data_IF_240115872341
#
_entry.id   IF_240115872341
#
_cell.length_a   1.000
_cell.length_b   1.000
_cell.length_c   1.000
_cell.angle_alpha   90.00
_cell.angle_beta   90.00
_cell.angle_gamma   90.00
#
_symmetry.space_group_name_H-M   'P 1'
#
loop_
_entity.id
_entity.type
_entity.pdbx_description
1 polymer ?
#
# COMPACT_ATOMS: atom_id res chain seq x y z
N UNK A 1 56.80 16.92 -5.04
CA UNK A 1 55.81 17.69 -3.57
C UNK A 1 54.53 16.74 -3.90
N UNK A 2 54.71 15.70 -2.57
CA UNK A 2 53.69 14.74 -2.52
C UNK A 2 52.82 15.09 -1.61
N UNK A 3 51.51 15.24 -2.09
CA UNK A 3 50.00 16.05 -1.16
C UNK A 3 49.21 14.68 -0.47
N UNK A 4 49.86 13.82 -0.28
CA UNK A 4 48.88 12.43 -0.19
C UNK A 4 49.45 12.38 1.31
N UNK A 5 48.97 13.19 2.35
CA UNK A 5 48.78 12.27 3.82
C UNK A 5 47.98 12.96 4.75
N UNK A 6 47.17 13.37 4.53
CA UNK A 6 45.90 14.04 5.54
C UNK A 6 45.31 12.42 6.42
N UNK A 7 45.79 11.56 7.16
CA UNK A 7 45.61 10.82 7.99
C UNK A 7 44.50 11.57 8.87
N UNK A 8 43.01 11.30 8.42
CA UNK A 8 42.20 11.47 9.56
C UNK A 8 42.20 11.13 10.75
N UNK A 9 42.87 11.75 12.16
CA UNK A 9 42.88 11.53 13.20
C UNK A 9 42.33 10.54 13.63
N UNK A 10 42.95 9.18 13.51
CA UNK A 10 42.63 7.85 14.36
C UNK A 10 41.20 7.95 15.46
N UNK A 11 41.41 9.27 16.23
CA UNK A 11 40.33 9.34 17.26
C UNK A 11 38.82 9.91 16.86
N UNK A 12 38.70 10.53 14.97
CA UNK A 12 37.15 10.91 14.79
C UNK A 12 36.97 8.91 14.30
N UNK A 13 37.37 8.78 13.72
CA UNK A 13 36.81 6.91 13.43
C UNK A 13 36.21 6.41 14.67
N UNK A 14 36.94 6.52 15.94
CA UNK A 14 36.82 5.57 17.16
C UNK A 14 35.80 6.43 17.41
N UNK A 15 35.50 7.66 17.10
CA UNK A 15 34.63 8.35 18.06
C UNK A 15 32.90 8.07 17.10
N UNK A 16 33.07 7.74 15.58
CA UNK A 16 32.12 7.37 15.01
C UNK A 16 31.94 5.92 15.23
N UNK A 17 32.85 5.44 15.51
CA UNK A 17 32.08 3.43 15.55
C UNK A 17 31.52 3.58 16.87
N UNK A 18 31.90 4.58 18.15
CA UNK A 18 31.48 4.29 19.58
C UNK A 18 30.21 4.95 19.24
N UNK A 19 29.51 6.24 18.82
CA UNK A 19 28.75 6.65 18.45
C UNK A 19 27.57 5.90 17.96
N UNK A 20 28.35 4.76 17.10
CA UNK A 20 27.85 3.78 16.28
C UNK A 20 26.87 2.91 17.11
N UNK A 21 27.99 2.17 17.75
CA UNK A 21 27.70 1.07 18.89
C UNK A 21 26.74 1.92 19.61
N UNK A 22 26.78 2.87 20.71
CA UNK A 22 25.83 3.52 21.68
C UNK A 22 23.92 3.90 20.51
N UNK A 23 23.99 4.20 19.51
CA UNK A 23 23.44 3.95 18.80
C UNK A 23 22.58 3.08 18.45
N UNK A 24 23.13 1.79 18.15
CA UNK A 24 22.64 0.43 18.12
C UNK A 24 22.20 0.32 19.56
N UNK A 25 22.92 0.25 20.21
CA UNK A 25 22.37 -0.63 21.39
C UNK A 25 21.16 0.11 22.06
N UNK A 26 20.89 1.09 21.79
CA UNK A 26 20.11 2.30 22.62
C UNK A 26 18.48 2.30 21.57
N UNK A 27 18.63 1.87 20.48
CA UNK A 27 17.35 1.29 19.23
C UNK A 27 17.52 -0.14 19.82
N UNK A 28 17.85 -1.22 20.23
CA UNK A 28 17.97 -2.38 20.39
C UNK A 28 17.17 -2.77 21.90
N UNK A 29 17.43 -1.30 22.68
CA UNK A 29 16.44 -1.47 24.28
C UNK A 29 15.60 -0.82 23.84
N UNK A 30 15.15 0.39 23.14
CA UNK A 30 14.26 0.97 22.47
C UNK A 30 12.70 0.08 22.16
N UNK A 31 13.41 -0.99 21.23
CA UNK A 31 12.90 -2.00 20.18
C UNK A 31 12.30 -3.38 21.40
N UNK A 32 12.74 -3.57 21.90
CA UNK A 32 13.31 -4.37 22.99
C UNK A 32 12.16 -4.21 24.41
N UNK A 33 12.16 -2.69 24.48
CA UNK A 33 11.27 -2.54 25.57
C UNK A 33 10.07 -2.31 25.30
N UNK A 34 9.57 -1.57 23.53
CA UNK A 34 8.18 -1.75 22.61
C UNK A 34 8.03 -2.79 22.70
N UNK A 35 8.72 -4.09 21.82
CA UNK A 35 7.76 -5.55 21.40
C UNK A 35 7.58 -5.90 22.92
N UNK A 36 8.39 -5.83 24.31
CA UNK A 36 7.78 -6.35 25.31
C UNK A 36 6.58 -5.63 25.92
N UNK A 37 6.17 -4.39 25.66
CA UNK A 37 5.12 -3.73 26.03
C UNK A 37 3.77 -4.25 25.15
N UNK A 38 4.03 -4.41 23.92
CA UNK A 38 2.99 -4.57 22.95
C UNK A 38 2.70 -5.96 23.28
N UNK A 39 3.72 -7.11 23.30
CA UNK A 39 2.96 -8.51 24.23
C UNK A 39 2.70 -8.04 25.63
N UNK A 40 2.51 -7.33 26.50
CA UNK A 40 1.85 -7.07 28.07
C UNK A 40 0.32 -6.49 27.27
N UNK A 41 0.23 -5.61 26.64
CA UNK A 41 -0.78 -5.40 26.01
C UNK A 41 -1.90 -6.07 25.20
N UNK A 42 -1.24 -6.96 24.62
CA UNK A 42 -1.83 -8.05 23.76
C UNK A 42 -2.56 -8.90 24.92
N UNK A 43 -1.38 -9.36 25.62
CA UNK A 43 -1.60 -10.43 26.77
C UNK A 43 -3.20 -10.17 27.16
N UNK A 44 -2.94 -8.29 27.98
CA UNK A 44 -4.04 -7.77 28.88
C UNK A 44 -5.09 -7.93 27.66
N UNK A 45 -5.53 -7.58 26.96
CA UNK A 45 -6.41 -7.68 25.74
C UNK A 45 -7.07 -8.77 25.71
N UNK A 46 -5.94 -9.99 25.23
CA UNK A 46 -6.54 -11.47 25.02
C UNK A 46 -7.19 -11.82 26.37
N UNK A 47 -6.43 -11.56 27.58
CA UNK A 47 -7.11 -12.03 28.76
C UNK A 47 -8.90 -11.49 29.17
N UNK A 48 -8.45 -9.98 28.60
CA UNK A 48 -10.27 -9.09 29.09
C UNK A 48 -11.05 -9.71 28.38
N UNK A 49 -10.53 -10.61 27.10
CA UNK A 49 -11.73 -10.74 25.95
C UNK A 49 -12.13 -12.11 26.35
N UNK A 50 -10.94 -12.77 27.20
CA UNK A 50 -11.10 -14.35 27.66
C UNK A 50 -12.29 -14.31 29.29
N UNK A 51 -11.91 -13.09 29.68
CA UNK A 51 -12.93 -13.13 30.90
C UNK A 51 -14.28 -12.52 30.22
N UNK A 52 -14.29 -11.43 29.63
CA UNK A 52 -15.51 -11.23 28.75
C UNK A 52 -16.15 -12.15 28.57
N UNK A 53 -15.54 -13.03 27.54
CA UNK A 53 -16.30 -14.36 27.21
C UNK A 53 -16.79 -15.16 28.00
N UNK A 54 -16.25 -15.56 29.24
CA UNK A 54 -15.99 -16.64 30.50
C UNK A 54 -17.85 -15.61 31.13
N UNK A 55 -17.69 -14.53 31.05
CA UNK A 55 -18.69 -13.73 31.97
C UNK A 55 -20.09 -13.76 30.96
N UNK A 56 -19.97 -13.88 29.47
CA UNK A 56 -21.04 -13.70 28.85
C UNK A 56 -21.58 -15.07 28.91
N UNK A 57 -20.72 -16.22 28.94
CA UNK A 57 -21.12 -17.73 28.90
C UNK A 57 -21.59 -18.04 30.18
N UNK A 58 -20.82 -17.62 31.66
CA UNK A 58 -21.71 -17.57 32.88
C UNK A 58 -23.65 -17.15 33.13
N UNK A 59 -23.28 -15.80 32.59
CA UNK A 59 -24.39 -15.04 32.64
C UNK A 59 -25.55 -15.69 31.71
N UNK A 60 -25.08 -16.49 30.36
CA UNK A 60 -26.07 -16.95 29.65
C UNK A 60 -26.45 -18.62 30.17
N UNK A 61 -25.84 -19.21 30.83
CA UNK A 61 -26.28 -20.38 31.68
C UNK A 61 -26.56 -20.09 32.98
N UNK A 62 -26.18 -19.12 33.89
CA UNK A 62 -27.28 -18.92 34.84
C UNK A 62 -29.02 -17.92 34.56
N UNK A 63 -29.03 -17.72 33.21
CA UNK A 63 -30.15 -17.16 32.71
C UNK A 63 -31.13 -18.08 32.08
N UNK A 64 -30.42 -19.60 31.53
CA UNK A 64 -31.02 -20.84 31.02
C UNK A 64 -31.13 -21.76 32.43
N UNK A 65 -30.53 -21.89 33.65
CA UNK A 65 -30.75 -22.45 34.78
C UNK A 65 -32.40 -21.85 35.17
N UNK A 66 -32.43 -20.29 35.49
CA UNK A 66 -33.06 -19.51 35.90
C UNK A 66 -34.66 -19.76 35.08
N UNK A 67 -34.61 -19.63 33.37
CA UNK A 67 -35.40 -20.04 32.64
C UNK A 67 -36.43 -21.86 32.94
N UNK A 68 -35.42 -22.38 33.08
CA UNK A 68 -35.38 -23.84 33.19
C UNK A 68 -36.16 -24.18 34.34
N UNK A 69 -35.85 -23.54 35.33
CA UNK A 69 -36.06 -23.52 36.40
C UNK A 69 -37.78 -23.36 36.58
N UNK A 70 -37.88 -22.12 36.27
CA UNK A 70 -39.49 -21.87 36.24
C UNK A 70 -40.30 -23.03 35.32
N UNK A 71 -39.88 -23.44 34.25
CA UNK A 71 -40.59 -24.33 33.62
C UNK A 71 -40.52 -25.57 34.62
N UNK A 72 -39.85 -25.97 35.26
CA UNK A 72 -39.79 -27.20 35.80
C UNK A 72 -41.48 -27.20 36.93
N UNK A 73 -40.97 -26.09 37.89
CA UNK A 73 -42.35 -25.51 39.10
C UNK A 73 -43.45 -25.41 38.19
N UNK A 74 -43.39 -25.17 37.38
CA UNK A 74 -45.22 -24.98 36.06
C UNK A 74 -45.68 -26.56 35.72
N UNK A 75 -44.57 -27.35 35.79
CA UNK A 75 -45.14 -29.02 35.24
C UNK A 75 -45.18 -29.79 36.06
N UNK A 76 -44.97 -29.50 37.56
CA UNK A 76 -45.50 -30.40 39.25
C UNK A 76 -46.57 -30.15 39.61
N UNK A 77 -47.34 -29.20 39.49
CA UNK A 77 -48.57 -29.09 39.64
C UNK A 77 -49.97 -30.11 39.29
N UNK A 78 -49.46 -30.86 38.25
CA UNK A 78 -50.34 -32.15 37.55
C UNK A 78 -49.70 -33.73 38.11
N UNK A 79 -49.66 -34.46 38.93
CA UNK A 79 -49.74 -35.43 38.80
C UNK A 79 -49.59 -36.33 40.23
N UNK A 80 -51.14 -36.26 41.00
CA UNK A 80 -50.78 -37.32 41.92
C UNK A 80 -51.18 -38.82 41.60
N UNK A 81 -51.64 -40.00 41.91
CA UNK A 81 -50.88 -40.58 42.96
C UNK A 81 -50.41 -42.44 42.86
N UNK A 82 -50.08 -42.40 43.41
CA UNK A 82 -49.76 -44.15 44.40
C UNK A 82 -48.50 -44.91 43.73
N UNK A 83 -47.83 -45.55 45.51
CA UNK A 83 -47.58 -46.15 46.01
C UNK A 83 -48.20 -47.50 46.25
N UNK A 84 -47.12 -48.80 45.89
CA UNK A 84 -46.35 -49.14 47.22
C UNK A 84 -45.45 -50.70 46.72
N UNK A 85 -44.19 -50.55 47.93
CA UNK A 85 -43.43 -51.34 47.87
C UNK A 85 -42.90 -52.31 47.76
N UNK A 86 -41.68 -52.42 47.93
CA UNK A 86 -40.33 -53.46 48.58
C UNK A 86 -39.71 -54.79 47.73
N UNK A 87 -39.05 -55.45 47.36
CA UNK A 87 -37.70 -55.78 48.17
C UNK A 87 -36.51 -56.13 47.67
N UNK A 88 -35.42 -56.24 48.85
CA UNK A 88 -33.88 -56.00 48.86
C UNK A 88 -33.10 -57.48 47.81
N UNK A 89 -32.49 -56.77 47.35
CA UNK A 89 -30.91 -57.94 47.83
C UNK A 89 -29.90 -56.93 47.37
N UNK A 90 -28.88 -57.40 47.66
CA UNK A 90 -27.45 -57.11 47.77
C UNK A 90 -26.78 -57.79 46.29
N UNK A 91 -25.82 -57.66 45.67
CA UNK A 91 -24.63 -58.14 44.56
C UNK A 91 -23.63 -57.10 44.79
N UNK A 92 -22.61 -58.05 45.16
CA UNK A 92 -21.17 -57.04 44.90
C UNK A 92 -20.51 -56.27 43.86
N UNK A 93 -20.37 -55.55 43.99
CA UNK A 93 -19.62 -54.29 43.36
C UNK A 93 -18.02 -55.40 42.53
N UNK A 94 -18.06 -55.65 41.62
CA UNK A 94 -16.62 -55.46 41.06
C UNK A 94 -16.87 -53.99 40.03
N UNK A 95 -15.28 -53.39 40.79
CA UNK A 95 -15.04 -51.78 40.17
C UNK A 95 -14.47 -51.66 39.08
N UNK A 96 -14.30 -51.46 37.81
CA UNK A 96 -13.62 -50.23 36.95
C UNK A 96 -14.00 -50.33 35.69
N UNK A 97 -15.23 -50.96 35.14
CA UNK A 97 -15.63 -50.58 33.90
C UNK A 97 -16.53 -49.62 33.79
N UNK A 98 -18.01 -49.21 34.96
CA UNK A 98 -18.87 -48.72 35.06
C UNK A 98 -17.99 -47.16 35.08
N UNK A 99 -16.77 -47.00 35.69
CA UNK A 99 -15.99 -45.56 35.86
C UNK A 99 -15.42 -45.32 34.63
N UNK A 100 -14.70 -46.31 33.73
CA UNK A 100 -14.77 -45.71 32.69
C UNK A 100 -15.14 -45.52 31.63
N UNK A 101 -16.92 -46.29 31.40
CA UNK A 101 -17.72 -45.91 30.71
C UNK A 101 -18.34 -44.29 30.69
N UNK A 102 -18.63 -43.84 32.23
CA UNK A 102 -18.95 -42.78 32.33
C UNK A 102 -17.96 -41.41 32.03
N UNK A 103 -16.56 -42.16 31.38
CA UNK A 103 -15.44 -41.09 31.27
C UNK A 103 -15.54 -40.78 30.10
N UNK A 104 -15.90 -41.72 29.44
CA UNK A 104 -16.08 -42.29 27.56
C UNK A 104 -17.37 -41.75 27.02
N UNK A 105 -18.16 -41.56 28.02
CA UNK A 105 -19.92 -41.19 27.56
C UNK A 105 -19.29 -39.62 27.66
N UNK A 106 -18.59 -39.09 28.79
CA UNK A 106 -18.69 -37.67 28.87
C UNK A 106 -17.63 -36.80 28.35
N UNK A 107 -16.59 -37.80 27.89
CA UNK A 107 -15.53 -37.33 26.81
C UNK A 107 -16.53 -37.10 25.33
N UNK A 108 -17.51 -37.96 25.01
CA UNK A 108 -18.02 -38.19 23.75
C UNK A 108 -19.34 -37.04 24.14
N UNK A 109 -19.87 -36.87 24.59
CA UNK A 109 -20.71 -35.49 24.75
C UNK A 109 -19.57 -34.33 24.94
N UNK A 110 -18.74 -34.32 25.49
CA UNK A 110 -17.42 -32.56 24.96
C UNK A 110 -17.24 -32.28 24.01
N UNK A 111 -16.91 -33.74 23.10
CA UNK A 111 -16.59 -33.69 21.84
C UNK A 111 -17.85 -33.37 20.67
N UNK A 112 -18.67 -33.82 21.13
CA UNK A 112 -20.41 -33.53 20.40
C UNK A 112 -20.50 -32.08 20.63
N UNK A 113 -20.41 -31.37 21.42
CA UNK A 113 -20.81 -30.19 22.50
C UNK A 113 -19.27 -29.25 21.45
N UNK A 114 -18.46 -29.51 21.50
CA UNK A 114 -17.28 -28.99 20.84
C UNK A 114 -17.60 -28.55 19.02
N UNK A 115 -18.09 -29.91 18.59
CA UNK A 115 -18.10 -30.20 16.92
C UNK A 115 -19.45 -29.22 16.82
N UNK A 116 -19.98 -29.07 17.67
CA UNK A 116 -21.56 -28.33 17.39
C UNK A 116 -20.71 -26.58 17.76
N UNK A 117 -20.17 -26.50 18.65
CA UNK A 117 -20.01 -25.10 18.70
C UNK A 117 -18.94 -24.45 17.47
N UNK A 118 -18.01 -25.29 17.06
CA UNK A 118 -17.06 -25.09 15.45
C UNK A 118 -18.34 -25.12 14.23
N UNK A 119 -19.01 -26.07 14.58
CA UNK A 119 -20.47 -25.52 13.35
C UNK A 119 -20.95 -24.23 13.87
N UNK A 120 -21.26 -24.38 14.58
CA UNK A 120 -21.81 -22.98 14.72
C UNK A 120 -20.92 -21.87 14.31
N UNK A 121 -19.83 -21.53 14.97
CA UNK A 121 -18.73 -20.65 14.58
C UNK A 121 -18.21 -20.79 13.10
N UNK A 122 -18.36 -21.88 12.22
CA UNK A 122 -18.16 -21.55 10.74
C UNK A 122 -19.56 -21.23 10.32
N UNK A 123 -20.68 -21.65 10.96
CA UNK A 123 -21.61 -20.85 10.02
C UNK A 123 -21.73 -19.45 10.35
N UNK A 124 -21.45 -18.97 11.10
CA UNK A 124 -21.30 -17.71 11.80
C UNK A 124 -20.16 -16.75 10.71
N UNK A 125 -19.28 -17.55 11.12
CA UNK A 125 -17.55 -17.04 9.70
C UNK A 125 -18.42 -16.73 8.64
N UNK A 126 -19.18 -17.41 8.00
CA UNK A 126 -19.69 -17.65 6.72
C UNK A 126 -21.22 -16.57 6.76
N UNK A 127 -22.21 -16.22 7.53
CA UNK A 127 -22.95 -14.88 7.85
C UNK A 127 -22.25 -13.72 7.12
N UNK A 128 -20.62 -13.74 8.49
CA UNK A 128 -20.19 -12.38 8.06
C UNK A 128 -19.53 -12.14 7.15
N UNK A 129 -18.88 -12.65 6.66
CA UNK A 129 -18.22 -13.21 5.02
C UNK A 129 -19.06 -12.87 3.86
N UNK A 130 -20.33 -13.69 3.98
CA UNK A 130 -21.53 -12.71 3.12
C UNK A 130 -22.36 -11.69 3.61
N UNK A 131 -22.10 -11.32 4.87
CA UNK A 131 -22.43 -9.72 4.80
C UNK A 131 -21.59 -8.59 4.73
N UNK A 132 -20.49 -9.04 4.55
CA UNK A 132 -19.22 -8.01 4.63
C UNK A 132 -19.03 -7.73 2.61
N UNK A 133 -19.71 -9.38 1.85
CA UNK A 133 -19.65 -8.81 0.65
C UNK A 133 -21.12 -8.17 -0.18
N UNK A 134 -22.42 -8.20 0.54
CA UNK A 134 -22.76 -7.37 0.66
C UNK A 134 -23.16 -6.18 0.53
N UNK A 135 -22.32 -5.80 1.82
CA UNK A 135 -21.85 -4.65 1.97
C UNK A 135 -20.89 -4.09 0.92
N UNK A 136 -20.34 -4.83 0.64
CA UNK A 136 -19.24 -3.95 -0.21
C UNK A 136 -20.00 -4.39 -1.22
N UNK A 137 -20.46 -5.00 -2.12
CA UNK A 137 -21.75 -5.00 -3.14
C UNK A 137 -22.45 -3.24 -3.03
N UNK A 138 -22.85 -3.24 -2.14
CA UNK A 138 -23.78 -1.36 -2.08
C UNK A 138 -22.63 -0.71 -2.41
N UNK A 139 -21.87 -0.37 -1.49
CA UNK A 139 -20.44 0.63 -1.59
C UNK A 139 -19.64 0.62 -2.97
N UNK A 140 -19.71 -0.57 -3.59
CA UNK A 140 -19.08 -0.52 -4.85
C UNK A 140 -20.07 -0.93 -6.07
N UNK A 141 -20.58 -0.09 -6.51
CA UNK A 141 -21.65 -0.82 -7.28
C UNK A 141 -20.66 -1.29 -8.62
N UNK A 142 -21.14 -2.18 -9.07
CA UNK A 142 -20.32 -3.32 -10.20
C UNK A 142 -20.74 -2.74 -11.95
N UNK A 143 -21.75 -1.26 -11.89
CA UNK A 143 -21.97 -0.95 -13.02
C UNK A 143 -21.38 -0.04 -13.81
N UNK A 144 -20.20 0.22 -13.58
CA UNK A 144 -19.71 1.79 -14.19
C UNK A 144 -19.25 0.94 -15.65
N UNK A 145 -19.33 1.78 -16.15
CA UNK A 145 -18.25 1.39 -18.01
C UNK A 145 -17.36 0.75 -17.95
N UNK A 146 -16.82 -0.28 -18.12
CA UNK A 146 -15.36 -0.75 -17.89
C UNK A 146 -14.60 0.30 -18.68
N UNK A 147 -13.52 0.69 -18.24
CA UNK A 147 -12.74 1.67 -18.84
C UNK A 147 -11.71 0.52 -19.70
N UNK A 148 -11.37 1.35 -20.82
CA UNK A 148 -10.74 1.12 -22.01
C UNK A 148 -9.24 0.78 -21.64
N UNK A 149 -8.38 -0.38 -21.64
CA UNK A 149 -7.14 -0.35 -21.65
C UNK A 149 -6.49 0.51 -23.24
N UNK A 150 -7.33 1.00 -23.69
CA UNK A 150 -6.73 1.95 -24.91
C UNK A 150 -7.11 3.41 -24.65
N UNK A 151 -8.19 3.62 -23.78
CA UNK A 151 -8.21 5.03 -23.15
C UNK A 151 -6.69 5.26 -22.23
N UNK A 152 -6.74 4.64 -21.38
CA UNK A 152 -5.74 4.84 -20.45
C UNK A 152 -4.00 5.27 -21.31
N UNK A 153 -4.14 4.17 -22.09
CA UNK A 153 -3.16 3.63 -22.58
C UNK A 153 -2.62 5.19 -23.83
N UNK A 154 -3.63 5.90 -24.56
CA UNK A 154 -3.94 7.28 -25.04
C UNK A 154 -3.57 8.30 -24.51
N UNK A 155 -3.89 8.03 -22.94
CA UNK A 155 -3.79 9.26 -22.34
C UNK A 155 -2.63 9.59 -21.68
N UNK A 156 -2.00 8.07 -21.43
CA UNK A 156 -0.32 7.80 -21.07
C UNK A 156 -0.03 8.78 -21.98
N UNK A 157 0.01 8.21 -23.20
CA UNK A 157 1.01 8.39 -24.49
C UNK A 157 0.56 10.43 -24.98
N UNK A 158 -0.46 10.97 -24.50
CA UNK A 158 -0.77 12.25 -24.59
C UNK A 158 0.09 12.89 -23.52
N UNK A 159 0.16 12.42 -21.91
CA UNK A 159 0.92 13.04 -20.96
C UNK A 159 2.70 12.69 -21.31
N UNK A 160 2.95 11.42 -21.75
CA UNK A 160 4.33 11.72 -22.34
C UNK A 160 4.93 12.26 -23.10
N UNK A 161 4.33 12.58 -24.53
CA UNK A 161 4.67 13.85 -25.34
C UNK A 161 4.27 15.13 -24.82
N UNK A 162 3.81 15.48 -23.65
CA UNK A 162 3.99 16.71 -23.12
C UNK A 162 4.61 16.88 -22.48
N UNK A 163 5.21 16.05 -21.45
CA UNK A 163 6.05 16.02 -21.12
C UNK A 163 7.52 16.49 -21.54
N UNK A 164 7.88 15.40 -22.57
CA UNK A 164 8.78 16.01 -23.55
C UNK A 164 8.87 17.13 -24.28
N UNK A 165 7.35 17.76 -24.95
CA UNK A 165 7.28 18.62 -25.18
C UNK A 165 7.85 20.29 -24.00
N UNK A 166 7.65 19.93 -22.90
CA UNK A 166 7.92 21.03 -22.28
C UNK A 166 9.12 20.72 -21.74
N UNK A 167 9.58 19.61 -21.26
CA UNK A 167 11.16 19.48 -20.83
C UNK A 167 12.02 20.42 -21.96
N UNK A 168 11.69 19.83 -23.18
CA UNK A 168 12.74 20.58 -24.63
C UNK A 168 12.56 21.61 -24.96
N UNK A 169 11.29 22.86 -24.41
CA UNK A 169 11.00 23.60 -24.72
C UNK A 169 10.90 25.07 -24.10
N UNK A 170 10.93 24.77 -23.08
CA UNK A 170 10.15 25.33 -21.68
C UNK A 170 11.98 25.76 -20.96
N UNK A 171 12.76 24.42 -20.81
CA UNK A 171 13.56 24.85 -19.83
C UNK A 171 14.73 23.80 -20.32
N UNK A 172 15.29 25.03 -21.93
CA UNK A 172 16.31 24.59 -22.51
C UNK A 172 17.15 25.54 -22.17
N UNK A 173 17.21 26.50 -21.56
CA UNK A 173 18.50 27.07 -20.67
C UNK A 173 19.23 27.02 -20.95
N UNK A 174 21.24 27.07 -21.71
CA UNK A 174 22.08 27.02 -21.07
C UNK A 174 22.87 28.29 -20.11
N UNK A 175 23.73 27.21 -19.71
CA UNK A 175 24.37 28.14 -18.39
C UNK A 175 23.79 28.00 -16.91
N UNK A 176 24.84 28.70 -16.51
CA UNK A 176 24.48 29.01 -14.93
C UNK A 176 22.83 29.23 -14.60
N UNK A 177 22.31 28.40 -14.00
CA UNK A 177 21.16 28.39 -13.12
C UNK A 177 20.85 29.02 -12.22
N UNK A 178 21.46 30.53 -12.16
CA UNK A 178 21.14 31.39 -10.85
C UNK A 178 20.01 31.90 -10.74
N UNK A 179 19.69 31.91 -9.45
CA UNK A 179 18.55 32.67 -8.76
C UNK A 179 17.38 31.18 -8.72
N UNK A 180 17.95 29.64 -8.00
CA UNK A 180 16.54 28.49 -7.56
C UNK A 180 15.93 29.80 -6.51
N UNK A 181 14.65 29.58 -6.40
CA UNK A 181 13.90 30.32 -5.63
C UNK A 181 13.37 29.53 -4.47
N UNK A 182 13.32 27.96 -4.35
CA UNK A 182 13.46 27.23 -3.40
C UNK A 182 14.13 26.35 -2.71
N UNK A 183 14.35 25.68 -1.86
CA UNK A 183 15.22 25.31 -1.23
C UNK A 183 15.61 23.84 -2.09
N UNK A 184 14.39 23.36 -2.06
CA UNK A 184 14.69 21.93 -3.38
C UNK A 184 15.14 22.40 -4.80
N UNK A 185 14.88 23.08 -5.22
CA UNK A 185 15.15 23.69 -6.81
C UNK A 185 16.46 23.92 -6.46
N UNK A 186 16.97 24.52 -5.71
CA UNK A 186 18.83 24.83 -5.72
C UNK A 186 19.56 23.37 -5.47
N UNK A 187 18.88 22.70 -4.51
CA UNK A 187 19.40 21.20 -4.67
C UNK A 187 19.64 20.86 -6.01
N UNK A 188 18.37 20.35 -6.81
CA UNK A 188 18.35 20.04 -7.86
C UNK A 188 19.40 20.62 -8.94
N UNK A 189 19.55 21.88 -8.56
CA UNK A 189 20.15 22.95 -9.73
C UNK A 189 21.62 22.66 -9.83
N UNK A 190 22.12 22.56 -8.48
CA UNK A 190 23.39 22.53 -8.03
C UNK A 190 24.39 20.94 -8.41
N UNK A 191 23.52 19.91 -8.32
CA UNK A 191 23.62 18.66 -8.49
C UNK A 191 23.70 18.57 -10.43
N UNK A 192 23.32 19.49 -10.77
CA UNK A 192 23.57 18.92 -12.57
C UNK A 192 24.28 20.25 -13.18
N UNK A 193 24.63 21.18 -12.01
CA UNK A 193 25.67 22.24 -12.75
C UNK A 193 26.89 21.60 -13.59
N UNK A 194 27.37 20.47 -13.04
CA UNK A 194 28.83 19.81 -13.99
C UNK A 194 27.89 18.98 -14.91
N UNK A 195 26.93 18.27 -15.20
CA UNK A 195 26.28 17.89 -16.38
C UNK A 195 26.82 18.57 -17.59
N UNK A 196 26.98 17.65 -18.84
CA UNK A 196 26.79 18.15 -20.15
C UNK A 196 25.09 18.85 -20.01
N UNK A 197 24.87 19.53 -21.44
CA UNK A 197 23.65 19.82 -21.87
C UNK A 197 22.61 19.41 -22.21
N UNK A 198 23.11 17.60 -22.99
CA UNK A 198 22.27 16.75 -23.03
C UNK A 198 21.54 15.88 -21.57
N UNK A 199 22.40 15.71 -20.81
CA UNK A 199 22.27 15.31 -19.54
C UNK A 199 21.41 16.31 -18.31
N UNK A 200 21.87 17.65 -18.64
CA UNK A 200 20.99 18.61 -17.80
C UNK A 200 19.62 18.54 -18.09
N UNK A 201 19.38 18.56 -19.74
CA UNK A 201 17.51 18.38 -20.14
C UNK A 201 17.38 16.97 -19.99
N UNK A 202 18.04 15.63 -19.94
CA UNK A 202 17.69 14.52 -19.21
C UNK A 202 17.12 14.59 -17.24
N UNK A 203 17.93 15.27 -17.25
CA UNK A 203 17.75 15.22 -15.72
C UNK A 203 16.76 16.37 -15.52
N UNK A 204 16.32 17.35 -15.96
CA UNK A 204 15.08 17.75 -15.85
C UNK A 204 13.73 17.26 -16.74
N UNK A 205 13.84 16.75 -17.35
CA UNK A 205 12.77 15.76 -18.16
C UNK A 205 12.45 14.89 -17.31
N UNK A 206 13.76 14.01 -16.48
CA UNK A 206 13.37 12.93 -15.61
C UNK A 206 12.28 13.48 -14.46
N UNK A 207 12.53 14.32 -14.00
CA UNK A 207 12.41 15.35 -12.42
C UNK A 207 10.98 15.93 -12.51
N UNK A 208 10.89 16.25 -14.05
CA UNK A 208 9.58 16.70 -14.17
C UNK A 208 8.79 15.40 -14.42
N UNK A 209 8.62 14.54 -14.94
CA UNK A 209 7.77 13.12 -14.80
C UNK A 209 7.98 12.56 -13.26
N UNK A 210 8.49 12.93 -12.71
CA UNK A 210 9.28 12.12 -11.32
C UNK A 210 7.77 12.91 -10.47
N UNK A 211 8.08 14.60 -10.23
CA UNK A 211 7.00 14.86 -10.05
C UNK A 211 5.35 14.52 -10.28
N UNK A 212 5.12 14.81 -11.91
CA UNK A 212 3.96 14.64 -12.15
C UNK A 212 3.54 12.88 -11.36
N UNK A 213 4.59 11.95 -11.60
CA UNK A 213 4.40 10.53 -11.12
C UNK A 213 4.24 10.48 -9.86
N UNK A 214 4.55 11.10 -8.94
CA UNK A 214 4.63 10.95 -7.28
C UNK A 214 2.96 12.03 -7.06
N UNK A 215 3.01 12.80 -8.02
CA UNK A 215 1.59 13.32 -7.86
C UNK A 215 0.27 13.05 -7.85
N UNK A 216 0.04 12.54 -9.11
CA UNK A 216 -0.67 12.36 -9.72
C UNK A 216 -1.27 10.26 -10.46
N UNK A 217 0.11 9.80 -10.26
CA UNK A 217 -0.09 8.28 -10.46
C UNK A 217 0.28 7.17 -8.82
N UNK A 218 -0.21 7.95 -7.70
CA UNK A 218 0.16 6.87 -6.75
C UNK A 218 -0.75 5.68 -6.54
N UNK A 219 -0.41 4.98 -6.35
CA UNK A 219 -1.01 3.70 -6.64
C UNK A 219 -1.70 3.18 -5.05
N UNK A 220 -1.21 4.35 -3.83
CA UNK A 220 -1.82 3.92 -2.70
C UNK A 220 -2.26 5.04 -2.05
N UNK A 221 -3.50 5.48 -1.62
CA UNK A 221 -4.35 6.65 -0.54
C UNK A 221 -3.19 7.22 0.20
N UNK A 222 -2.19 7.08 0.57
CA UNK A 222 -0.86 7.72 1.43
C UNK A 222 -0.26 8.77 0.40
N UNK A 223 0.13 8.17 -0.91
CA UNK A 223 0.62 9.08 -1.72
C UNK A 223 -0.50 9.78 -2.45
N UNK A 224 -1.84 9.99 -2.48
CA UNK A 224 -3.09 10.78 -3.01
C UNK A 224 -3.26 11.71 -2.37
N UNK A 225 -2.55 13.06 -2.58
CA UNK A 225 -3.07 14.16 -2.08
C UNK A 225 -4.76 14.90 -1.86
N UNK A 226 -5.19 13.68 -1.39
CA UNK A 226 -6.38 13.62 -1.04
C UNK A 226 -7.75 15.18 -0.27
N UNK A 227 -6.42 16.28 -1.03
CA UNK A 227 -7.55 17.60 -0.46
C UNK A 227 -6.48 18.24 1.04
N UNK A 228 -5.65 18.93 1.03
CA UNK A 228 -5.64 20.44 1.83
C UNK A 228 -6.51 20.48 2.82
N UNK A 229 -7.92 20.30 2.77
CA UNK A 229 -9.37 20.50 3.34
C UNK A 229 -9.46 19.10 4.25
N UNK A 230 -9.33 17.96 4.21
CA UNK A 230 -9.79 16.89 4.67
C UNK A 230 -8.45 15.94 5.29
N UNK A 231 -7.21 16.85 6.16
CA UNK A 231 -6.10 15.86 6.66
C UNK A 231 -6.23 14.84 7.27
N UNK A 232 -6.97 14.71 8.25
CA UNK A 232 -7.52 14.07 9.08
C UNK A 232 -8.30 12.63 8.31
N UNK A 233 -9.00 12.95 7.59
CA UNK A 233 -9.57 11.66 6.94
C UNK A 233 -8.65 11.06 6.02
N UNK A 234 -7.48 12.00 5.11
CA UNK A 234 -6.61 10.90 4.29
C UNK A 234 -5.82 10.07 5.59
N UNK A 235 -5.21 11.09 6.56
CA UNK A 235 -4.40 10.16 7.23
C UNK A 235 -4.85 8.96 7.73
N UNK A 236 -6.14 8.75 8.06
CA UNK A 236 -6.78 7.54 8.92
C UNK A 236 -7.44 6.68 7.25
N UNK A 237 -7.25 7.16 6.37
CA UNK A 237 -7.41 6.15 5.29
C UNK A 237 -6.12 5.60 4.26
N UNK A 238 -5.07 6.43 4.53
CA UNK A 238 -3.92 5.90 4.47
C UNK A 238 -3.42 5.02 5.38
N UNK A 239 -3.78 5.14 6.75
CA UNK A 239 -3.27 4.18 7.80
C UNK A 239 -3.85 2.82 7.24
N UNK A 240 -5.55 2.59 7.13
CA UNK A 240 -5.91 1.78 7.15
C UNK A 240 -5.98 1.17 5.85
N UNK A 241 -5.12 1.63 4.66
CA UNK A 241 -4.66 1.13 3.58
C UNK A 241 -3.41 0.19 3.90
N UNK A 242 -2.88 0.92 4.68
CA UNK A 242 -1.49 0.18 5.39
C UNK A 242 -1.51 -0.61 6.19
N UNK A 243 -2.42 -1.01 7.42
CA UNK A 243 -3.30 -2.58 7.48
C UNK A 243 -3.41 -3.46 7.03
N UNK A 244 -4.73 -2.97 6.29
CA UNK A 244 -4.90 -3.85 5.61
C UNK A 244 -4.09 -4.58 4.58
N UNK A 245 -3.38 -4.07 3.69
CA UNK A 245 -2.12 -4.58 3.23
C UNK A 245 -0.98 -5.27 3.99
N UNK A 246 -0.37 -4.77 5.30
CA UNK A 246 0.00 -5.88 5.89
C UNK A 246 -0.71 -6.71 6.34
N UNK A 247 -1.83 -6.89 6.71
CA UNK A 247 -2.33 -8.00 7.09
C UNK A 247 -2.33 -8.87 5.77
N UNK A 248 -3.18 -8.44 4.57
CA UNK A 248 -3.26 -9.40 3.49
C UNK A 248 -2.23 -10.24 2.80
N UNK A 249 -0.71 -9.74 3.14
CA UNK A 249 0.83 -10.06 2.86
C UNK A 249 1.15 -11.31 4.03
N UNK A 250 0.55 -10.54 5.60
CA UNK A 250 0.66 -11.87 6.08
C UNK A 250 -0.10 -13.01 6.27
N UNK A 251 -0.99 -13.00 5.90
CA UNK A 251 -2.46 -14.25 5.88
C UNK A 251 -2.01 -14.56 4.52
N UNK A 252 -1.89 -14.16 3.25
CA UNK A 252 -2.21 -14.18 1.75
C UNK A 252 -0.49 -14.10 1.01
N UNK A 253 0.12 -14.41 1.39
CA UNK A 253 1.73 -14.07 0.65
C UNK A 253 1.60 -14.35 -0.64
N UNK A 254 0.77 -15.50 -1.42
CA UNK A 254 0.47 -15.52 -2.44
C UNK A 254 0.16 -14.93 -3.65
N UNK A 255 -0.62 -13.97 -2.91
CA UNK A 255 -1.15 -12.88 -3.63
C UNK A 255 -3.06 -12.90 -3.73
N UNK A 256 -3.73 -14.15 -3.30
CA UNK A 256 -5.15 -14.37 -3.30
C UNK A 256 -5.92 -13.70 -2.57
N UNK A 257 -5.60 -12.73 -1.94
CA UNK A 257 -6.45 -11.50 -1.80
C UNK A 257 -6.24 -10.43 -1.69
N UNK A 258 -5.48 -10.57 -3.39
CA UNK A 258 -4.68 -9.39 -3.96
C UNK A 258 -6.15 -7.91 -4.63
N UNK A 259 -7.24 -8.86 -4.98
CA UNK A 259 -8.39 -8.17 -5.65
C UNK A 259 -9.07 -7.33 -4.50
N UNK A 260 -9.37 -8.24 -3.16
CA UNK A 260 -9.76 -7.25 -2.13
C UNK A 260 -9.48 -6.18 -2.04
N UNK A 261 -7.62 -6.05 -2.24
CA UNK A 261 -7.36 -4.60 -1.38
C UNK A 261 -6.89 -4.00 -2.67
N UNK A 262 -7.42 -3.97 -4.46
CA UNK A 262 -7.37 -3.21 -5.37
C UNK A 262 -8.79 -2.72 -5.68
N UNK A 263 -9.96 -3.66 -5.00
CA UNK A 263 -11.51 -2.99 -4.96
C UNK A 263 -11.46 -2.45 -3.66
N UNK A 264 -10.72 -2.49 -2.52
CA UNK A 264 -10.90 -1.30 -1.42
C UNK A 264 -10.08 0.08 -1.75
N UNK A 265 -9.14 -0.04 -2.47
CA UNK A 265 -8.38 1.30 -2.68
C UNK A 265 -9.76 1.49 -4.32
N UNK A 266 -9.97 1.29 -4.74
CA UNK A 266 -11.14 1.69 -6.00
C UNK A 266 -11.97 2.13 -5.65
N UNK A 267 -13.15 1.89 -4.04
CA UNK A 267 -13.71 2.01 -3.59
C UNK A 267 -13.34 3.41 -2.54
N UNK A 268 -12.37 3.60 -2.00
CA UNK A 268 -11.52 4.19 -1.19
C UNK A 268 -11.52 5.83 -2.51
N UNK A 269 -11.44 5.49 -3.43
CA UNK A 269 -11.25 6.96 -4.43
C UNK A 269 -12.31 7.24 -4.99
N UNK A 270 -12.93 6.41 -5.09
CA UNK A 270 -14.58 6.66 -5.30
C UNK A 270 -15.22 7.37 -4.63
N UNK A 271 -15.34 7.27 -3.15
CA UNK A 271 -15.78 7.82 -2.18
C UNK A 271 -14.86 9.61 -2.47
N UNK A 272 -13.65 9.30 -2.21
CA UNK A 272 -12.96 10.48 -2.58
C UNK A 272 -13.13 11.36 -3.57
N UNK A 273 -13.43 11.03 -4.85
CA UNK A 273 -13.83 11.66 -5.85
C UNK A 273 -15.48 12.36 -5.79
N UNK A 274 -16.29 11.76 -4.57
CA UNK A 274 -17.84 12.21 -4.40
C UNK A 274 -17.57 13.20 -3.15
N UNK A 275 -16.38 13.21 -2.59
CA UNK A 275 -16.29 14.70 -1.87
C UNK A 275 -15.86 15.77 -2.58
N UNK A 276 -15.68 16.08 -3.93
CA UNK A 276 -15.84 16.89 -4.45
C UNK A 276 -14.65 17.72 -3.69
N UNK A 277 -13.84 18.07 -3.85
CA UNK A 277 -12.54 18.58 -3.41
C UNK A 277 -12.29 19.49 -4.76
N UNK A 278 -12.92 20.48 -4.52
CA UNK A 278 -12.43 21.66 -5.73
C UNK A 278 -10.56 21.82 -5.57
N UNK A 279 -9.96 20.72 -5.55
CA UNK A 279 -8.68 21.23 -5.16
C UNK A 279 -8.48 21.45 -6.50
N UNK A 280 -7.64 23.04 -6.47
CA UNK A 280 -6.98 23.65 -7.38
C UNK A 280 -5.63 22.46 -7.54
N UNK A 281 -5.42 20.91 -7.05
CA UNK A 281 -4.46 20.11 -7.53
C UNK A 281 -3.87 20.34 -8.74
N UNK A 282 -4.26 20.28 -9.77
CA UNK A 282 -3.45 21.23 -11.01
C UNK A 282 -2.87 21.91 -11.48
N UNK A 283 -4.04 22.81 -11.36
CA UNK A 283 -3.32 24.38 -11.04
C UNK A 283 -1.67 24.66 -10.17
N UNK A 284 -2.21 24.25 -8.96
CA UNK A 284 -1.69 24.06 -8.01
C UNK A 284 0.03 23.48 -8.23
N UNK A 285 -0.02 22.50 -9.00
CA UNK A 285 0.67 21.36 -8.89
C UNK A 285 1.99 22.47 -10.26
N UNK A 286 1.12 22.66 -11.23
CA UNK A 286 1.85 23.42 -12.41
C UNK A 286 2.15 24.44 -11.86
N UNK A 287 1.72 25.61 -10.93
CA UNK A 287 2.37 26.76 -10.40
C UNK A 287 3.81 26.53 -9.40
N UNK A 288 3.66 25.15 -8.72
CA UNK A 288 4.50 25.02 -7.77
C UNK A 288 6.15 24.58 -9.42
N UNK A 289 5.52 23.98 -10.41
CA UNK A 289 6.97 22.81 -11.04
C UNK A 289 7.54 24.02 -11.70
N UNK A 290 6.23 25.32 -12.19
CA UNK A 290 6.92 26.52 -13.18
C UNK A 290 7.43 27.52 -11.88
N UNK A 291 7.49 27.36 -10.62
CA UNK A 291 8.80 28.05 -9.67
C UNK A 291 9.43 27.15 -9.74
N UNK A 292 9.48 25.85 -9.60
CA UNK A 292 10.62 24.97 -9.36
C UNK A 292 11.78 24.98 -10.50
N UNK A 293 11.08 25.09 -11.57
CA UNK A 293 11.96 24.79 -12.73
C UNK A 293 12.56 25.83 -13.52
N UNK A 294 12.27 27.49 -12.77
CA UNK A 294 12.27 28.71 -13.27
C UNK A 294 13.66 28.99 -14.03
N UNK A 295 14.79 28.84 -13.07
CA UNK A 295 15.94 28.47 -13.00
C UNK A 295 16.40 28.46 -14.69
N UNK A 296 15.82 27.05 -15.13
CA UNK A 296 16.18 26.67 -16.49
C UNK A 296 15.21 27.57 -17.66
N UNK A 297 14.32 28.16 -17.89
CA UNK A 297 13.17 28.26 -18.16
C UNK A 297 14.48 29.02 -19.26
N UNK A 298 14.10 28.88 -20.86
CA UNK A 298 13.92 29.60 -21.82
C UNK A 298 13.79 31.41 -21.84
N UNK A 299 14.95 32.42 -22.38
CA UNK A 299 14.60 33.64 -22.45
C UNK A 299 13.59 34.08 -23.47
N UNK A 300 13.01 32.60 -24.13
CA UNK A 300 12.19 33.30 -25.53
C UNK A 300 10.73 33.89 -25.01
N UNK A 301 9.86 34.81 -24.78
CA UNK A 301 9.09 35.23 -23.98
C UNK A 301 7.69 33.90 -24.74
N UNK A 302 7.12 34.07 -25.92
CA UNK A 302 6.44 33.16 -26.79
C UNK A 302 6.59 31.68 -26.03
N UNK A 303 7.74 31.72 -26.36
CA UNK A 303 8.06 29.77 -25.88
C UNK A 303 7.83 29.46 -24.52
N UNK A 304 7.83 30.66 -23.40
CA UNK A 304 7.58 30.63 -22.24
C UNK A 304 6.05 30.39 -21.92
N UNK A 305 5.39 31.11 -22.45
CA UNK A 305 3.93 31.23 -22.35
C UNK A 305 3.37 30.17 -22.88
N UNK A 306 4.00 29.93 -24.06
CA UNK A 306 3.26 28.17 -24.78
C UNK A 306 3.53 27.23 -23.93
N UNK A 307 5.12 27.23 -23.33
CA UNK A 307 5.87 26.13 -22.49
C UNK A 307 4.18 25.80 -20.78
N UNK A 308 3.85 27.08 -20.40
CA UNK A 308 3.28 26.95 -19.34
C UNK A 308 1.71 26.89 -19.15
N UNK A 309 1.38 26.89 -20.82
CA UNK A 309 -0.12 26.91 -20.91
C UNK A 309 0.26 25.15 -21.31
N UNK A 310 1.29 24.61 -21.83
CA UNK A 310 1.31 22.95 -22.03
C UNK A 310 1.75 22.23 -20.70
N UNK A 311 2.09 22.85 -19.55
CA UNK A 311 2.68 22.53 -18.16
C UNK A 311 1.40 22.18 -17.25
N UNK A 312 0.42 23.14 -17.22
CA UNK A 312 -0.58 23.25 -17.21
C UNK A 312 -1.67 22.14 -17.61
N UNK A 313 -1.81 21.95 -18.92
CA UNK A 313 -2.07 20.90 -19.65
C UNK A 313 -1.71 19.19 -18.92
N UNK A 314 -0.37 19.85 -18.62
CA UNK A 314 0.33 18.18 -18.53
C UNK A 314 -0.44 17.70 -17.29
N UNK A 315 -0.40 18.92 -16.05
CA UNK A 315 -1.03 18.13 -14.79
C UNK A 315 -2.72 18.14 -15.16
N UNK A 316 -3.34 18.68 -15.65
CA UNK A 316 -4.87 18.20 -15.98
C UNK A 316 -4.71 16.99 -16.08
N UNK A 317 -4.22 16.46 -17.78
CA UNK A 317 -3.80 15.46 -18.12
C UNK A 317 -3.76 14.15 -17.42
N UNK A 318 -2.43 14.61 -16.56
CA UNK A 318 -2.26 13.60 -15.59
C UNK A 318 -3.02 12.97 -14.89
N UNK A 319 -3.72 14.50 -14.12
CA UNK A 319 -4.76 14.25 -13.00
C UNK A 319 -5.82 13.66 -13.57
N UNK A 320 -6.40 13.82 -14.92
CA UNK A 320 -7.15 12.78 -15.21
C UNK A 320 -7.03 11.21 -15.63
N UNK A 321 -5.94 10.97 -16.24
CA UNK A 321 -5.10 9.74 -16.38
C UNK A 321 -5.41 8.62 -14.83
N UNK A 322 -4.46 9.92 -13.60
CA UNK A 322 -4.86 9.51 -12.48
C UNK A 322 -5.75 8.76 -11.85
N UNK A 323 -7.47 10.01 -12.18
CA UNK A 323 -8.58 9.23 -11.98
C UNK A 323 -8.95 7.83 -12.32
N UNK A 324 -8.37 8.07 -14.06
CA UNK A 324 -8.79 7.23 -14.82
C UNK A 324 -8.29 5.09 -14.65
N UNK A 325 -6.86 5.35 -13.90
CA UNK A 325 -6.02 4.21 -13.54
C UNK A 325 -6.73 4.32 -12.25
N UNK A 326 -7.33 4.99 -11.25
CA UNK A 326 -7.96 3.99 -9.85
C UNK A 326 -9.40 3.86 -9.94
N UNK A 327 -9.67 4.43 -11.07
CA UNK A 327 -11.17 3.71 -11.45
C UNK A 327 -11.50 2.17 -12.37
N UNK A 328 -10.37 2.31 -12.68
CA UNK A 328 -10.65 1.05 -13.53
C UNK A 328 -10.78 -0.63 -12.90
N UNK A 329 -10.66 -1.15 -13.30
CA UNK A 329 -11.04 -2.61 -12.73
C UNK A 329 -9.86 -3.10 -12.07
N UNK A 330 -8.60 -3.11 -13.42
CA UNK A 330 -7.40 -3.96 -13.21
C UNK A 330 -6.58 -2.84 -12.59
N UNK A 331 -5.66 -3.07 -12.02
CA UNK A 331 -4.40 -2.00 -11.58
C UNK A 331 -3.67 -1.25 -12.73
N UNK A 332 -3.29 -0.55 -12.70
CA UNK A 332 -3.02 0.50 -13.52
C UNK A 332 -1.70 1.04 -12.50
N UNK A 333 -0.10 0.38 -12.91
CA UNK A 333 1.12 1.19 -12.16
C UNK A 333 1.76 1.62 -13.31
N UNK A 334 2.07 3.51 -13.31
CA UNK A 334 3.26 3.83 -13.89
C UNK A 334 4.96 2.93 -12.60
N UNK A 335 5.43 2.53 -13.73
CA UNK A 335 6.82 2.07 -13.30
C UNK A 335 8.22 2.71 -13.71
N UNK A 336 9.04 3.39 -12.73
CA UNK A 336 10.46 3.48 -13.51
C UNK A 336 11.35 2.61 -13.56
N UNK A 337 12.69 2.59 -14.16
CA UNK A 337 13.57 1.64 -14.50
C UNK A 337 14.95 2.27 -13.46
N UNK A 338 15.73 1.85 -12.70
CA UNK A 338 17.01 2.41 -11.73
C UNK A 338 18.08 2.66 -12.93
N UNK A 339 18.39 4.08 -12.79
CA UNK A 339 19.75 4.40 -13.14
C UNK A 339 20.93 3.22 -12.87
N UNK A 340 22.08 3.16 -13.86
CA UNK A 340 22.77 1.90 -13.99
C UNK A 340 22.87 0.36 -14.23
N UNK A 341 21.72 0.48 -14.36
CA UNK A 341 21.04 -0.80 -14.90
C UNK A 341 21.63 -1.48 -16.18
N UNK A 342 22.21 -2.31 -16.50
CA UNK A 342 22.57 -2.85 -17.73
C UNK A 342 21.11 -2.52 -18.35
N UNK A 343 21.72 -2.17 -19.93
CA UNK A 343 20.14 -2.21 -20.80
C UNK A 343 19.68 -3.56 -21.35
N UNK A 344 20.62 -4.40 -21.15
CA UNK A 344 20.35 -5.99 -22.02
C UNK A 344 19.25 -6.55 -20.54
N UNK A 345 19.54 -6.29 -19.23
CA UNK A 345 18.44 -6.86 -18.71
C UNK A 345 16.97 -6.36 -17.95
N UNK A 346 17.15 -5.02 -18.96
CA UNK A 346 15.51 -4.37 -19.12
C UNK A 346 14.97 -4.35 -20.88
N UNK A 347 15.62 -4.59 -21.45
CA UNK A 347 15.15 -4.72 -22.90
C UNK A 347 13.80 -4.57 -23.25
N UNK A 348 13.29 -5.43 -23.15
CA UNK A 348 11.87 -5.62 -23.00
C UNK A 348 11.13 -4.80 -22.38
N UNK A 349 11.10 -4.00 -21.53
CA UNK A 349 10.53 -3.19 -20.78
C UNK A 349 11.22 -1.31 -20.88
N UNK A 350 12.24 -1.63 -21.80
CA UNK A 350 12.79 -0.07 -21.91
C UNK A 350 12.62 0.33 -23.54
N UNK A 351 12.89 1.55 -23.75
CA UNK A 351 12.87 2.53 -25.51
C UNK A 351 13.70 3.06 -24.99
N UNK A 352 14.99 3.07 -25.42
CA UNK A 352 16.21 4.11 -25.68
C UNK A 352 15.64 5.45 -26.81
N UNK A 353 15.56 5.96 -25.79
CA UNK A 353 15.44 7.88 -26.51
C UNK A 353 16.65 8.13 -27.24
N UNK A 354 17.72 7.67 -26.31
CA UNK A 354 19.25 8.37 -27.06
C UNK A 354 19.99 7.86 -26.35
N UNK A 355 21.81 7.55 -26.68
CA UNK A 355 22.56 7.06 -25.80
C UNK A 355 23.51 8.61 -25.62
N UNK A 356 24.05 8.85 -24.31
CA UNK A 356 25.20 9.70 -24.04
C UNK A 356 26.14 9.33 -23.90
N UNK A 357 27.41 9.76 -24.67
CA UNK A 357 28.62 9.28 -24.62
C UNK A 357 29.04 8.64 -26.07
N UNK A 358 30.37 8.93 -26.05
CA UNK A 358 31.05 7.84 -27.63
C UNK A 358 30.74 6.27 -27.52
N UNK A 359 30.00 6.27 -29.30
CA UNK A 359 29.19 4.53 -28.99
C UNK A 359 30.57 3.84 -29.74
N UNK A 360 31.41 4.16 -29.50
CA UNK A 360 33.04 3.84 -29.60
C UNK A 360 33.46 3.19 -28.74
N UNK A 361 32.55 3.43 -27.50
CA UNK A 361 33.30 2.67 -25.76
C UNK A 361 32.77 1.54 -25.58
N UNK A 362 34.05 0.42 -25.92
CA UNK A 362 33.92 -0.91 -25.57
C UNK A 362 33.22 -1.60 -24.10
N UNK A 363 32.35 -0.64 -23.34
CA UNK A 363 32.09 -0.50 -22.05
C UNK A 363 30.58 -1.26 -21.94
N UNK A 364 29.83 -1.55 -20.80
CA UNK A 364 28.83 -2.17 -21.28
C UNK A 364 27.70 -0.61 -21.22
N UNK A 365 26.55 -1.21 -21.88
CA UNK A 365 25.82 0.14 -21.90
C UNK A 365 24.55 -0.49 -21.13
N UNK A 366 24.73 0.82 -20.45
CA UNK A 366 23.33 1.00 -18.92
C UNK A 366 22.65 2.04 -18.74
N UNK A 367 21.85 1.99 -18.60
CA UNK A 367 20.36 2.93 -18.03
C UNK A 367 21.12 4.34 -17.68
N UNK A 368 21.06 5.29 -18.28
CA UNK A 368 21.50 6.91 -17.80
C UNK A 368 20.53 7.23 -16.97
N UNK A 369 19.57 7.50 -17.78
CA UNK A 369 17.83 8.10 -16.98
C UNK A 369 17.15 7.48 -17.55
N UNK A 370 15.63 7.51 -16.52
CA UNK A 370 14.33 7.21 -16.71
C UNK A 370 13.45 8.35 -16.88
N UNK A 371 13.64 8.91 -18.54
CA UNK A 371 13.39 10.27 -19.06
C UNK A 371 11.25 10.11 -18.61
N UNK A 372 11.15 8.82 -19.18
CA UNK A 372 9.63 8.67 -18.43
C UNK A 372 9.13 7.41 -18.55
N UNK A 373 8.34 6.71 -17.59
CA UNK A 373 8.19 5.48 -17.09
C UNK A 373 7.32 4.78 -18.13
N UNK A 374 7.35 3.48 -17.50
CA UNK A 374 6.35 2.49 -18.62
C UNK A 374 4.82 2.55 -17.76
N UNK A 375 3.96 1.67 -18.59
CA UNK A 375 2.84 1.43 -18.01
C UNK A 375 2.84 -0.01 -18.11
N UNK A 376 2.43 -0.95 -17.24
CA UNK A 376 1.82 -1.81 -16.84
C UNK A 376 0.51 -1.96 -16.17
N UNK A 377 -0.50 -3.03 -16.32
CA UNK A 377 -1.33 -3.43 -16.00
C UNK A 377 -1.47 -4.76 -15.61
N UNK A 378 -2.10 -4.85 -13.93
CA UNK A 378 -2.07 -6.10 -13.20
C UNK A 378 -3.95 -6.75 -13.39
N UNK A 379 -4.17 -7.69 -14.18
CA UNK A 379 -5.20 -7.82 -14.10
C UNK A 379 -5.65 -8.44 -13.02
N UNK A 380 -7.44 -8.16 -12.29
CA UNK A 380 -7.73 -8.58 -11.50
C UNK A 380 -8.28 -10.32 -11.61
N UNK A 381 -8.20 -10.76 -13.17
CA UNK A 381 -8.36 -12.38 -13.31
C UNK A 381 -7.20 -12.93 -12.88
N UNK A 382 -5.58 -12.43 -13.28
CA UNK A 382 -4.35 -12.58 -13.16
C UNK A 382 -3.72 -11.95 -12.70
N UNK A 383 -3.82 -11.83 -11.13
CA UNK A 383 -3.07 -11.05 -10.50
C UNK A 383 -1.26 -11.04 -10.21
N UNK A 384 -1.20 -12.01 -10.62
CA UNK A 384 0.84 -12.48 -10.58
C UNK A 384 1.06 -11.97 -11.66
N UNK A 385 0.83 -11.64 -12.64
CA UNK A 385 1.45 -11.19 -14.34
C UNK A 385 1.52 -10.50 -14.51
N UNK A 386 2.05 -9.39 -14.32
CA UNK A 386 2.02 -7.50 -14.81
C UNK A 386 1.93 -7.66 -16.03
N UNK A 387 0.78 -7.39 -16.93
CA UNK A 387 0.96 -7.18 -18.42
C UNK A 387 1.74 -5.54 -18.91
N UNK A 388 2.83 -5.94 -19.77
CA UNK A 388 3.10 -4.49 -20.08
C UNK A 388 2.41 -3.67 -21.58
N UNK A 389 2.09 -2.56 -21.33
CA UNK A 389 1.23 -1.69 -21.81
C UNK A 389 2.21 -0.99 -22.87
N UNK A 390 3.03 -0.14 -21.93
CA UNK A 390 3.68 0.85 -22.69
C UNK A 390 4.96 0.88 -21.92
N UNK A 391 6.66 0.71 -22.67
CA UNK A 391 7.63 0.60 -22.11
C UNK A 391 8.34 1.94 -21.79
N UNK A 392 9.01 1.62 -20.69
CA UNK A 392 9.59 3.25 -20.53
C UNK A 392 10.63 4.09 -21.08
N UNK A 393 10.48 5.02 -21.14
CA UNK A 393 12.14 5.82 -22.16
C UNK A 393 12.75 6.29 -21.27
N UNK A 394 14.20 5.66 -21.84
CA UNK A 394 15.42 6.21 -20.76
C UNK A 394 16.59 6.57 -22.28
N UNK A 395 17.46 7.24 -21.15
CA UNK A 395 18.59 7.05 -22.10
C UNK A 395 19.95 6.63 -21.47
N UNK A 396 20.49 6.38 -22.23
CA UNK A 396 21.56 5.53 -21.99
C UNK A 396 22.94 5.93 -21.95
N UNK A 397 23.99 5.25 -21.24
CA UNK A 397 25.28 5.80 -21.07
C UNK A 397 26.35 4.33 -21.31
N UNK A 398 27.40 4.60 -21.77
CA UNK A 398 28.27 3.55 -21.66
C UNK A 398 28.96 3.30 -20.27
N UNK A 399 29.54 2.53 -19.50
CA UNK A 399 30.31 2.01 -18.20
C UNK A 399 31.43 1.35 -18.65
N UNK A 400 32.47 1.85 -18.23
CA UNK A 400 33.88 1.14 -18.68
C UNK A 400 34.48 -0.21 -17.53
#
# INVERSE_FOLDING_TARGET
MDWEHLQAPTSMIQFISQLHCDLRTDLERDLASSITKMNAEHHQCQQAASDSIKEIVRTAMEDWFTDNQKKFQSRQEETELDSPQTLKAEVRLEPDDSYHRAQVEQLTRKLELANSELASLKRQLKATESRADQLRNIIIPSDGKPILDSEIQKLFSEVRKTVQMVACRLYSKSGTFRSPITEDSRAFFEEMEDLSPECQRDAIHTNLFIFIGGQFFPNNVRGCNIGNHHPRLQKLLAATEWYLTEAVQGTHPDGSRQKELSDWSRATFNCIDLLRDESDGPDSCAAYLEQFFKPAETDIIQAQESGRKKLRKLCEKAHELGILMRRATDTFQVFTVKDDLPLADCQDMVEELRCNGERDSGGTKVVGSCLFGGLRKISSDYPTKPILLERAVVSTRFVS
#
